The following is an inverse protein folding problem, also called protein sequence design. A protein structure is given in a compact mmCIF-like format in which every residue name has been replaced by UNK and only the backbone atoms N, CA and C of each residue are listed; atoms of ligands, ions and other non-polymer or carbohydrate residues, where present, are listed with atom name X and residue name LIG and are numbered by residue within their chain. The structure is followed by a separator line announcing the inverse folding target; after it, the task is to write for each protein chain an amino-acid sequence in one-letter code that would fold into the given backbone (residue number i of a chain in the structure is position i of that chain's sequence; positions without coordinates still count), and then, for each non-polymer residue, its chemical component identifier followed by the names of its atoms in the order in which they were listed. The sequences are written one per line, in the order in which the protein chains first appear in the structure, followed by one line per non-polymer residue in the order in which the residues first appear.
data_IF_592940935643
#
_entry.id   IF_592940935643
#
_cell.length_a   1.000
_cell.length_b   1.000
_cell.length_c   1.000
_cell.angle_alpha   90.00
_cell.angle_beta   90.00
_cell.angle_gamma   90.00
#
_symmetry.space_group_name_H-M   'P 1'
#
loop_
_entity.id
_entity.type
_entity.pdbx_description
1 polymer ?
#
# COMPACT_ATOMS: atom_id res chain seq x y z
N UNK A 1 -6.08 7.22 -57.14
CA UNK A 1 -7.33 7.46 -58.28
C UNK A 1 -7.74 9.28 -57.62
N UNK A 2 -7.34 10.34 -58.24
CA UNK A 2 -7.34 11.09 -58.07
C UNK A 2 -9.04 11.20 -58.83
N UNK A 3 -10.07 12.14 -58.58
CA UNK A 3 -11.33 12.40 -59.34
C UNK A 3 -11.39 13.82 -59.20
N UNK A 4 -11.13 14.37 -60.36
CA UNK A 4 -11.24 15.96 -60.04
C UNK A 4 -12.05 16.07 -61.07
N UNK A 5 -13.49 16.88 -59.99
CA UNK A 5 -14.61 17.50 -61.57
C UNK A 5 -14.12 19.12 -61.55
N UNK A 6 -13.86 19.46 -62.74
CA UNK A 6 -14.21 20.86 -63.18
C UNK A 6 -15.06 21.29 -63.89
N UNK A 7 -16.42 22.21 -63.74
CA UNK A 7 -17.07 22.70 -64.57
C UNK A 7 -16.47 24.17 -64.69
N UNK A 8 -16.46 24.81 -65.60
CA UNK A 8 -15.98 25.73 -66.09
C UNK A 8 -16.69 26.73 -66.46
N UNK A 9 -16.41 28.40 -66.62
CA UNK A 9 -16.84 29.41 -67.64
C UNK A 9 -16.21 30.31 -67.49
N UNK A 10 -15.42 31.05 -68.32
CA UNK A 10 -15.04 32.26 -68.34
C UNK A 10 -15.72 33.61 -68.42
N UNK A 11 -15.88 34.60 -68.17
CA UNK A 11 -16.14 35.44 -68.39
C UNK A 11 -15.63 36.82 -68.08
N UNK A 12 -15.15 37.95 -68.46
CA UNK A 12 -14.10 38.90 -68.09
C UNK A 12 -14.32 39.98 -66.98
N UNK A 13 -13.82 40.90 -66.53
CA UNK A 13 -13.97 41.78 -65.95
C UNK A 13 -13.27 41.70 -64.02
N UNK A 14 -12.90 42.63 -63.80
CA UNK A 14 -12.10 43.00 -62.77
C UNK A 14 -12.19 42.15 -61.43
N UNK A 15 -12.01 40.99 -60.87
CA UNK A 15 -11.95 41.00 -59.18
C UNK A 15 -10.62 40.89 -58.83
N UNK A 16 -10.95 42.65 -57.32
CA UNK A 16 -9.67 42.54 -56.49
C UNK A 16 -9.85 41.28 -55.65
N UNK A 17 -8.71 40.23 -55.40
CA UNK A 17 -9.04 39.47 -54.49
C UNK A 17 -7.74 39.71 -53.68
N UNK A 18 -8.36 39.97 -52.31
CA UNK A 18 -7.58 39.73 -51.12
C UNK A 18 -7.29 38.09 -50.58
N UNK A 19 -5.88 38.58 -50.17
CA UNK A 19 -5.57 37.13 -49.90
C UNK A 19 -5.41 37.51 -48.16
N UNK A 20 -6.63 36.53 -47.71
CA UNK A 20 -7.12 36.55 -46.47
C UNK A 20 -6.10 35.67 -46.02
N UNK A 21 -4.95 35.71 -44.85
CA UNK A 21 -3.92 35.14 -44.06
C UNK A 21 -4.98 33.52 -43.19
N UNK A 22 -4.72 33.07 -44.00
CA UNK A 22 -5.32 31.53 -42.93
C UNK A 22 -4.46 31.48 -41.85
N UNK A 23 -5.54 31.68 -40.85
CA UNK A 23 -5.31 31.49 -39.35
C UNK A 23 -4.73 30.43 -38.71
N UNK A 24 -3.46 30.18 -37.94
CA UNK A 24 -2.63 29.32 -37.88
C UNK A 24 -3.49 29.07 -36.39
N UNK A 25 -4.01 27.49 -36.73
CA UNK A 25 -4.05 26.87 -35.62
C UNK A 25 -3.87 27.36 -34.01
N UNK A 26 -4.70 27.76 -33.63
CA UNK A 26 -4.08 27.39 -31.61
C UNK A 26 -3.59 26.19 -31.36
N UNK A 27 -2.58 25.55 -30.79
CA UNK A 27 -2.49 24.75 -30.04
C UNK A 27 -3.74 24.55 -29.33
N UNK A 28 -3.98 23.46 -29.53
CA UNK A 28 -4.97 22.95 -28.60
C UNK A 28 -4.56 22.35 -27.14
N UNK A 29 -4.90 23.47 -26.19
CA UNK A 29 -5.03 22.51 -25.00
C UNK A 29 -5.27 21.14 -24.61
N UNK A 30 -4.62 20.47 -24.07
CA UNK A 30 -5.09 19.14 -23.52
C UNK A 30 -5.84 19.29 -22.81
N UNK A 31 -7.06 18.77 -22.70
CA UNK A 31 -8.16 19.15 -22.23
C UNK A 31 -8.33 18.44 -20.84
N UNK A 32 -7.41 17.53 -20.49
CA UNK A 32 -7.28 16.72 -19.25
C UNK A 32 -5.64 16.48 -19.12
N UNK A 33 -5.45 17.63 -18.16
CA UNK A 33 -4.14 17.86 -17.27
C UNK A 33 -4.40 17.21 -16.47
N UNK A 34 -4.16 15.67 -15.88
CA UNK A 34 -4.45 14.99 -14.53
C UNK A 34 -3.93 15.80 -13.42
N UNK A 35 -4.63 17.08 -12.55
CA UNK A 35 -4.19 17.89 -12.24
C UNK A 35 -3.33 16.79 -11.17
N UNK A 36 -2.19 17.41 -10.62
CA UNK A 36 -1.07 16.94 -9.79
C UNK A 36 -1.61 16.55 -8.80
N UNK A 37 -2.51 15.53 -8.17
CA UNK A 37 -3.13 15.31 -6.66
C UNK A 37 -1.29 15.34 -6.22
N UNK A 38 -1.81 16.53 -5.21
CA UNK A 38 -0.69 16.75 -4.34
C UNK A 38 0.11 15.82 -3.10
N UNK A 39 1.09 16.22 -3.03
CA UNK A 39 1.74 14.67 -2.46
C UNK A 39 0.69 14.80 -1.24
N UNK A 40 0.57 12.89 -1.42
CA UNK A 40 -0.44 12.74 -0.18
C UNK A 40 -0.21 11.78 0.84
N UNK A 41 1.57 11.95 0.94
CA UNK A 41 1.98 11.62 1.53
C UNK A 41 3.12 12.47 2.07
N UNK A 42 3.54 13.17 3.12
CA UNK A 42 4.78 13.99 3.94
C UNK A 42 5.87 13.17 3.40
N UNK A 43 6.71 13.91 2.58
CA UNK A 43 8.28 13.82 2.07
C UNK A 43 9.35 13.27 3.56
N UNK A 44 8.91 13.55 4.60
CA UNK A 44 9.42 13.40 5.76
C UNK A 44 8.90 11.74 6.58
N UNK A 45 7.81 10.92 5.44
CA UNK A 45 8.27 10.25 6.28
C UNK A 45 8.46 8.88 5.19
N UNK A 46 9.25 9.27 4.22
CA UNK A 46 9.95 8.14 3.07
C UNK A 46 10.65 7.49 3.99
N UNK A 47 10.74 6.39 3.47
CA UNK A 47 11.59 5.10 3.86
C UNK A 47 13.11 5.49 3.83
N UNK A 48 13.53 6.23 3.06
CA UNK A 48 14.83 6.66 3.05
C UNK A 48 15.30 7.37 4.40
N UNK A 49 14.45 7.86 4.88
CA UNK A 49 14.51 8.80 6.37
C UNK A 49 14.75 8.37 7.80
N UNK A 50 14.34 6.74 7.40
CA UNK A 50 14.05 6.45 8.20
C UNK A 50 15.71 5.25 8.88
N UNK A 51 15.80 5.61 10.42
CA UNK A 51 17.01 4.93 10.67
C UNK A 51 17.10 3.71 10.63
N UNK A 52 18.54 3.62 10.49
CA UNK A 52 18.88 2.14 10.17
C UNK A 52 19.29 0.76 10.67
N UNK A 53 18.33 1.18 12.02
CA UNK A 53 18.30 0.35 12.93
C UNK A 53 16.93 -0.38 12.74
N UNK A 54 15.99 0.01 12.57
CA UNK A 54 15.18 -0.35 11.24
C UNK A 54 15.19 -1.40 10.06
N UNK A 55 15.73 -1.04 9.12
CA UNK A 55 15.87 -1.39 8.09
C UNK A 55 17.27 -3.23 8.03
N UNK A 56 17.81 -2.68 9.45
CA UNK A 56 18.67 -3.87 9.79
C UNK A 56 18.25 -5.59 10.39
N UNK A 57 16.82 -5.26 10.33
CA UNK A 57 15.76 -6.20 11.00
C UNK A 57 16.27 -6.41 13.00
N UNK A 58 17.03 -5.31 13.50
CA UNK A 58 17.79 -5.62 14.87
C UNK A 58 17.28 -5.76 15.41
N UNK A 59 16.34 -4.60 15.47
CA UNK A 59 15.41 -3.80 16.83
C UNK A 59 14.18 -4.40 16.36
N UNK A 60 13.37 -5.04 17.58
CA UNK A 60 11.60 -5.57 17.62
C UNK A 60 11.26 -4.44 17.78
N UNK A 61 9.72 -4.53 17.07
CA UNK A 61 8.56 -3.99 17.05
C UNK A 61 8.30 -2.74 16.13
N UNK A 62 9.10 -2.93 14.62
CA UNK A 62 8.91 -2.50 14.01
C UNK A 62 8.14 -3.51 12.89
N UNK A 63 7.14 -2.95 12.27
CA UNK A 63 5.88 -3.72 11.15
C UNK A 63 6.00 -3.48 10.11
N UNK A 64 5.69 -4.16 8.99
CA UNK A 64 5.43 -3.73 7.63
C UNK A 64 3.77 -4.37 7.58
N UNK A 65 3.58 -3.36 7.08
CA UNK A 65 1.64 -3.47 6.70
C UNK A 65 1.55 -3.39 4.74
N UNK A 66 0.39 -4.27 4.88
CA UNK A 66 -0.05 -4.28 3.70
C UNK A 66 -1.00 -5.27 2.82
N UNK A 67 -1.85 -4.63 1.85
CA UNK A 67 -3.43 -4.52 2.22
C UNK A 67 -3.45 -6.13 1.13
N UNK A 68 -4.16 -7.31 1.46
CA UNK A 68 -4.13 -8.46 0.14
C UNK A 68 -5.11 -8.13 -0.65
N UNK A 69 -4.88 -7.55 -1.83
CA UNK A 69 -6.31 -7.89 -2.36
C UNK A 69 -7.54 -9.11 -3.01
N UNK A 70 -8.32 -9.16 -2.78
CA UNK A 70 -9.26 -10.27 -3.87
C UNK A 70 -9.65 -9.88 -4.80
N UNK A 71 -10.36 -10.68 -5.89
CA UNK A 71 -10.87 -10.25 -7.13
C UNK A 71 -11.88 -9.03 -7.00
N UNK A 72 -12.04 -8.48 -8.12
CA UNK A 72 -12.81 -7.43 -7.79
C UNK A 72 -14.57 -7.51 -8.12
N UNK A 73 -14.51 -8.41 -8.16
CA UNK A 73 -15.89 -8.92 -7.98
C UNK A 73 -16.22 -9.19 -7.05
N UNK A 74 -15.85 -10.06 -5.96
CA UNK A 74 -15.94 -9.45 -4.25
C UNK A 74 -15.83 -7.75 -3.62
N UNK A 75 -16.16 -7.26 -4.76
CA UNK A 75 -16.20 -5.61 -3.99
C UNK A 75 -14.85 -4.75 -3.71
N UNK A 76 -14.95 -4.28 -2.47
CA UNK A 76 -13.93 -3.86 -1.44
C UNK A 76 -13.28 -4.20 -0.61
N UNK A 77 -13.64 -5.61 0.04
CA UNK A 77 -13.35 -6.17 0.57
C UNK A 77 -11.75 -6.75 0.41
N UNK A 78 -11.24 -6.94 2.03
CA UNK A 78 -9.49 -7.34 1.86
C UNK A 78 -9.25 -7.79 3.09
N UNK A 79 -7.98 -8.44 3.00
CA UNK A 79 -7.14 -8.50 3.89
C UNK A 79 -6.03 -7.27 4.78
N UNK A 80 -6.14 -6.91 5.57
CA UNK A 80 -4.84 -6.38 6.17
C UNK A 80 -3.51 -7.61 6.58
N UNK A 81 -2.59 -7.46 6.28
CA UNK A 81 -1.44 -8.28 6.73
C UNK A 81 -0.33 -7.48 7.26
N UNK A 82 0.10 -7.89 8.64
CA UNK A 82 0.54 -6.76 9.43
C UNK A 82 1.89 -7.82 10.00
N UNK A 83 3.37 -7.92 9.48
CA UNK A 83 4.39 -8.34 9.95
C UNK A 83 5.41 -7.51 10.79
N UNK A 84 6.00 -8.32 11.93
CA UNK A 84 6.68 -8.12 12.75
C UNK A 84 8.09 -8.20 11.76
N UNK A 85 9.15 -7.44 11.50
CA UNK A 85 10.43 -8.04 11.22
C UNK A 85 11.62 -8.52 11.30
N UNK A 86 11.44 -8.06 12.26
CA UNK A 86 12.53 -9.30 13.49
C UNK A 86 12.33 -10.84 13.70
N UNK A 87 10.55 -11.22 14.69
CA UNK A 87 10.28 -12.32 14.63
C UNK A 87 9.59 -12.89 13.20
N UNK A 88 9.27 -12.24 12.48
CA UNK A 88 8.64 -12.59 11.14
C UNK A 88 6.73 -12.72 11.52
N UNK A 89 6.71 -12.34 12.68
CA UNK A 89 5.21 -12.68 13.26
C UNK A 89 4.32 -11.98 12.61
N UNK A 90 3.22 -12.68 11.78
CA UNK A 90 2.18 -12.01 10.83
C UNK A 90 0.63 -12.17 12.18
N UNK A 91 0.08 -10.70 11.16
CA UNK A 91 -1.14 -11.00 12.23
C UNK A 91 -2.15 -10.53 10.91
N UNK A 92 -3.06 -11.08 10.31
CA UNK A 92 -4.11 -11.01 9.47
C UNK A 92 -5.63 -10.05 9.66
N UNK A 93 -6.08 -9.12 9.28
CA UNK A 93 -6.90 -8.66 9.83
C UNK A 93 -8.07 -8.54 8.80
N UNK A 94 -9.15 -8.25 8.92
CA UNK A 94 -9.94 -8.90 7.62
C UNK A 94 -10.45 -7.18 7.69
N UNK A 95 -11.05 -6.38 6.35
CA UNK A 95 -11.99 -5.38 6.27
C UNK A 95 -13.03 -5.78 4.88
N UNK A 96 -13.97 -4.86 5.39
CA UNK A 96 -15.15 -5.04 4.71
C UNK A 96 -15.46 -3.95 3.55
N UNK A 97 -13.81 -2.87 3.36
CA UNK A 97 -13.87 -1.95 2.83
C UNK A 97 -12.74 -1.67 2.89
N UNK A 98 -12.03 -0.45 1.71
CA UNK A 98 -10.70 -0.08 1.92
C UNK A 98 -10.18 0.65 2.44
N UNK A 99 -11.31 1.84 3.33
CA UNK A 99 -11.50 2.86 3.47
C UNK A 99 -9.95 3.08 4.22
N UNK A 100 -9.59 4.66 4.37
CA UNK A 100 -7.68 4.65 4.88
C UNK A 100 -8.63 4.79 6.61
N UNK A 101 -9.78 4.79 7.31
CA UNK A 101 -9.95 4.66 8.91
C UNK A 101 -10.33 3.67 9.46
N UNK A 102 -11.30 2.85 8.83
CA UNK A 102 -11.65 1.75 9.64
C UNK A 102 -10.18 0.38 9.19
N UNK A 103 -9.19 0.65 8.24
CA UNK A 103 -8.11 0.04 8.42
C UNK A 103 -7.24 -0.29 9.00
N UNK A 104 -7.38 1.56 9.47
CA UNK A 104 -6.50 1.93 10.88
C UNK A 104 -6.91 1.84 12.34
N UNK A 105 -8.71 1.97 12.06
CA UNK A 105 -8.98 1.56 13.75
C UNK A 105 -8.29 -0.15 13.59
N UNK A 106 -8.81 -0.79 12.87
CA UNK A 106 -8.20 -2.49 12.71
C UNK A 106 -7.06 -2.49 13.86
N UNK A 107 -5.91 -1.61 13.02
CA UNK A 107 -4.30 -1.55 12.93
C UNK A 107 -4.22 -1.22 14.77
N UNK A 108 -5.02 -0.50 15.48
CA UNK A 108 -5.16 0.00 16.68
C UNK A 108 -5.61 -0.96 17.15
N UNK A 109 -6.87 -1.59 17.12
CA UNK A 109 -7.20 -2.65 17.77
C UNK A 109 -6.55 -4.09 17.69
N UNK A 110 -5.67 -4.47 17.11
CA UNK A 110 -4.68 -5.21 16.98
C UNK A 110 -3.27 -4.97 17.68
N UNK A 111 -3.00 -3.99 17.71
CA UNK A 111 -1.60 -3.40 18.38
C UNK A 111 -1.87 -2.34 19.51
N UNK A 112 -2.62 -2.01 20.06
CA UNK A 112 -2.70 -1.46 21.39
C UNK A 112 -2.39 -2.04 22.63
N UNK A 113 -2.90 -3.11 22.81
CA UNK A 113 -2.76 -4.15 24.08
C UNK A 113 -0.71 -4.49 23.94
N UNK A 114 -0.04 -4.06 22.95
CA UNK A 114 1.28 -3.99 23.07
C UNK A 114 1.95 -2.93 23.51
N UNK A 115 2.95 -3.07 24.25
CA UNK A 115 3.81 -2.00 25.13
C UNK A 115 4.51 -1.10 23.70
N UNK A 116 4.58 -0.18 24.37
CA UNK A 116 5.42 0.61 22.83
C UNK A 116 5.94 0.29 22.44
N UNK A 117 7.50 -0.16 23.55
CA UNK A 117 8.64 -0.92 22.20
C UNK A 117 8.29 -1.87 21.52
N UNK A 118 7.15 -2.53 21.77
CA UNK A 118 6.88 -3.82 20.45
C UNK A 118 5.83 -3.61 19.64
N UNK A 119 5.76 -2.01 19.37
CA UNK A 119 4.97 -1.40 18.23
C UNK A 119 5.41 0.03 17.45
N UNK A 120 6.90 0.20 17.65
CA UNK A 120 7.89 1.56 17.52
C UNK A 120 7.19 1.73 16.66
N UNK A 121 6.96 1.00 15.20
CA UNK A 121 7.16 1.24 14.01
C UNK A 121 6.17 1.04 12.79
N UNK A 122 5.21 1.70 11.93
CA UNK A 122 4.83 0.24 10.69
C UNK A 122 5.21 1.10 9.69
N UNK A 123 5.85 0.57 8.69
CA UNK A 123 5.75 0.80 6.94
C UNK A 123 4.83 0.23 6.53
N UNK A 124 4.33 1.40 5.38
CA UNK A 124 3.11 1.20 4.35
C UNK A 124 4.20 1.53 3.19
N UNK A 125 2.90 1.03 2.23
CA UNK A 125 3.04 1.77 0.55
C UNK A 125 2.46 2.68 0.37
N UNK A 126 2.72 3.83 -0.51
CA UNK A 126 1.87 4.43 -0.80
C UNK A 126 0.20 4.82 -1.04
N UNK A 127 -0.27 3.88 -0.93
CA UNK A 127 -1.65 3.43 -0.62
C UNK A 127 -2.55 4.92 -0.43
N UNK A 128 -4.00 4.43 -1.10
CA UNK A 128 -4.88 5.78 -0.26
C UNK A 128 -5.54 5.26 0.51
N UNK A 129 -5.78 3.52 1.08
CA UNK A 129 -5.83 3.39 2.36
C UNK A 129 -5.46 3.56 3.36
N UNK A 130 -4.11 3.97 3.43
CA UNK A 130 -3.38 4.68 4.30
C UNK A 130 -2.80 6.25 4.39
N UNK A 131 -3.82 6.45 4.07
CA UNK A 131 -4.24 8.31 4.25
C UNK A 131 -4.26 8.55 5.83
N UNK A 132 -4.80 7.92 6.43
CA UNK A 132 -5.43 8.22 7.55
C UNK A 132 -4.51 7.77 9.01
N UNK A 133 -3.32 7.40 8.06
CA UNK A 133 -1.77 7.50 9.51
C UNK A 133 -1.84 8.64 10.68
N UNK A 134 -2.03 9.50 10.31
CA UNK A 134 -1.92 10.54 11.83
C UNK A 134 -2.62 9.67 12.53
N UNK A 135 -3.96 9.47 12.16
CA UNK A 135 -4.82 8.73 13.86
C UNK A 135 -4.02 7.42 14.16
N UNK A 136 -3.56 6.50 13.64
CA UNK A 136 -2.75 5.73 13.80
C UNK A 136 -1.67 6.00 15.36
N UNK A 137 -0.95 7.55 14.31
CA UNK A 137 -0.13 7.61 15.30
C UNK A 137 -0.28 8.56 16.34
N UNK A 138 -1.46 8.71 16.20
CA UNK A 138 -1.84 10.07 17.51
C UNK A 138 -2.75 8.57 18.43
N UNK A 139 -3.79 7.79 18.11
CA UNK A 139 -4.00 6.95 19.25
C UNK A 139 -3.03 5.73 19.79
N UNK A 140 -2.39 5.39 18.89
CA UNK A 140 -1.04 4.56 19.75
C UNK A 140 0.24 5.11 20.11
N UNK A 141 0.70 5.92 19.22
CA UNK A 141 2.27 6.56 19.43
C UNK A 141 3.13 5.85 18.38
N UNK A 142 2.62 4.83 17.65
CA UNK A 142 3.89 4.38 16.33
C UNK A 142 4.12 5.09 15.25
N UNK A 143 5.29 5.21 15.04
CA UNK A 143 5.80 5.75 14.08
C UNK A 143 5.47 5.64 12.83
N UNK A 144 5.09 6.24 11.53
CA UNK A 144 4.84 5.72 9.82
C UNK A 144 6.13 6.12 9.04
N UNK A 145 6.36 5.25 8.24
CA UNK A 145 6.78 5.05 7.50
C UNK A 145 6.44 4.72 6.29
N UNK A 146 7.00 5.69 5.12
CA UNK A 146 6.40 5.04 3.58
C UNK A 146 7.40 4.65 2.46
N UNK A 147 7.16 3.70 1.56
CA UNK A 147 7.85 3.26 0.62
C UNK A 147 8.65 4.14 -0.64
N UNK A 148 8.84 3.97 -1.23
CA UNK A 148 8.86 4.71 -2.37
C UNK A 148 8.08 4.39 -3.68
N UNK A 149 7.40 4.98 -4.31
CA UNK A 149 6.94 4.53 -5.29
C UNK A 149 7.48 3.63 -6.25
N UNK A 150 6.67 2.30 -7.04
CA UNK A 150 7.32 1.60 -7.45
C UNK A 150 8.45 0.09 -6.87
N UNK A 151 8.95 0.26 -5.47
CA UNK A 151 9.53 0.42 -5.06
C UNK A 151 9.34 -1.07 -4.17
N UNK A 152 8.44 -2.22 -4.76
CA UNK A 152 7.92 -3.46 -3.59
C UNK A 152 9.45 -3.78 -2.88
N UNK A 153 10.22 -4.38 -3.04
CA UNK A 153 11.50 -4.91 -2.71
C UNK A 153 11.80 -4.23 -1.15
N UNK A 154 10.96 -2.58 -0.98
CA UNK A 154 11.55 -2.52 0.18
C UNK A 154 10.71 -2.83 1.25
N UNK A 155 9.50 -3.75 1.11
CA UNK A 155 9.01 -4.41 2.02
C UNK A 155 8.93 -5.92 1.56
N UNK A 156 10.02 -6.57 1.42
CA UNK A 156 10.30 -7.96 1.01
C UNK A 156 9.89 -9.11 1.91
N UNK A 157 9.61 -8.38 3.60
CA UNK A 157 8.89 -9.31 4.62
C UNK A 157 8.13 -9.57 3.87
N UNK A 158 6.72 -8.44 3.77
CA UNK A 158 5.59 -8.78 4.10
C UNK A 158 5.16 -9.54 2.89
N UNK A 159 5.81 -9.41 1.77
CA UNK A 159 5.76 -9.54 0.33
C UNK A 159 5.69 -11.14 0.49
N UNK A 160 6.93 -11.51 0.99
CA UNK A 160 6.80 -13.11 1.62
C UNK A 160 5.59 -13.83 2.18
N UNK A 161 5.22 -13.03 3.13
CA UNK A 161 4.23 -13.59 4.08
C UNK A 161 3.23 -13.60 3.75
N UNK A 162 2.75 -12.57 2.39
CA UNK A 162 1.25 -12.87 1.51
C UNK A 162 1.52 -13.64 0.70
N UNK A 163 2.73 -14.05 0.40
CA UNK A 163 3.01 -14.74 -0.99
C UNK A 163 2.43 -16.62 -0.23
N UNK A 164 3.15 -16.83 0.95
CA UNK A 164 2.51 -17.88 2.07
C UNK A 164 1.14 -17.73 2.33
N UNK A 165 0.39 -16.72 2.66
CA UNK A 165 -0.96 -16.64 2.94
C UNK A 165 -2.01 -17.03 2.27
N UNK A 166 -1.67 -16.63 0.57
CA UNK A 166 -2.05 -17.32 -0.44
C UNK A 166 -2.46 -18.48 -0.65
N UNK A 167 -1.85 -19.46 -0.68
CA UNK A 167 -1.88 -20.56 0.21
C UNK A 167 -3.70 -20.89 0.74
N UNK A 168 -3.48 -20.10 1.64
CA UNK A 168 -5.52 -20.12 2.20
C UNK A 168 -6.29 -19.00 1.74
N UNK A 169 -5.49 -17.82 1.40
CA UNK A 169 -6.32 -16.58 1.31
C UNK A 169 -5.94 -16.31 -0.57
N UNK A 170 -6.55 -18.15 -0.96
CA UNK A 170 -6.92 -17.61 -2.44
C UNK A 170 -7.36 -16.49 -3.28
N UNK A 171 -7.25 -15.79 -4.26
CA UNK A 171 -7.85 -14.68 -4.68
C UNK A 171 -9.37 -15.07 -5.58
N UNK A 172 -9.84 -16.21 -5.57
CA UNK A 172 -10.94 -17.08 -5.98
C UNK A 172 -11.90 -16.62 -4.57
N UNK A 173 -11.25 -16.90 -3.39
CA UNK A 173 -11.87 -17.07 -2.07
C UNK A 173 -12.85 -15.94 -1.62
N UNK A 174 -14.04 -15.61 -1.48
CA UNK A 174 -14.50 -14.57 -1.12
C UNK A 174 -14.23 -13.85 0.74
N UNK A 175 -13.40 -13.03 0.32
CA UNK A 175 -13.06 -12.45 1.65
C UNK A 175 -14.21 -11.99 2.69
N UNK A 176 -15.19 -11.85 2.30
CA UNK A 176 -16.41 -11.53 3.53
C UNK A 176 -17.06 -12.99 3.74
N UNK A 177 -16.55 -14.18 3.39
CA UNK A 177 -16.82 -15.30 3.99
C UNK A 177 -15.99 -15.86 4.80
N UNK A 178 -14.78 -15.36 5.21
CA UNK A 178 -13.37 -15.49 5.60
C UNK A 178 -13.78 -14.83 7.18
N UNK A 179 -13.72 -15.81 8.35
CA UNK A 179 -14.02 -15.23 9.47
C UNK A 179 -12.61 -14.89 10.57
N UNK A 180 -12.56 -14.15 11.13
CA UNK A 180 -11.21 -13.49 12.22
C UNK A 180 -10.97 -15.14 12.81
N UNK A 181 -12.06 -16.10 13.02
CA UNK A 181 -11.46 -17.29 13.76
C UNK A 181 -10.62 -18.09 12.50
N UNK A 182 -11.02 -18.19 11.22
CA UNK A 182 -10.08 -18.28 10.12
C UNK A 182 -9.08 -17.75 9.78
N UNK A 183 -8.47 -16.33 10.00
CA UNK A 183 -7.39 -15.71 10.26
C UNK A 183 -6.48 -16.35 11.28
N UNK A 184 -7.07 -16.09 12.44
CA UNK A 184 -6.81 -16.86 13.59
C UNK A 184 -5.90 -18.30 13.31
N UNK A 185 -6.42 -18.96 12.52
CA UNK A 185 -5.54 -20.30 12.14
C UNK A 185 -4.80 -20.31 11.07
N UNK A 186 -5.16 -19.05 9.97
CA UNK A 186 -4.01 -19.30 9.04
C UNK A 186 -3.03 -18.34 9.65
N UNK A 187 -3.20 -17.25 10.43
CA UNK A 187 -2.31 -17.08 11.53
C UNK A 187 -0.99 -18.21 12.10
N UNK A 188 -1.60 -19.23 12.34
CA UNK A 188 -0.85 -20.34 13.26
C UNK A 188 -0.34 -21.08 12.49
N UNK A 189 -1.10 -21.35 11.48
CA UNK A 189 -0.89 -21.94 10.03
C UNK A 189 0.85 -21.44 9.87
N UNK A 190 0.94 -19.85 9.71
CA UNK A 190 2.12 -19.30 9.22
C UNK A 190 2.88 -19.10 10.16
N UNK A 191 3.04 -19.85 11.39
CA UNK A 191 3.58 -19.82 12.73
C UNK A 191 4.90 -20.82 12.55
N UNK A 192 5.20 -21.36 11.37
CA UNK A 192 5.73 -22.82 10.96
C UNK A 192 7.52 -22.30 11.54
N UNK A 193 7.73 -23.48 12.25
CA UNK A 193 9.35 -22.87 12.04
C UNK A 193 10.56 -22.53 11.37
N UNK A 194 11.19 -21.79 11.29
CA UNK A 194 12.08 -21.04 10.23
C UNK A 194 13.36 -21.08 10.21
N UNK A 195 14.01 -21.70 9.08
CA UNK A 195 16.07 -21.39 9.34
C UNK A 195 16.26 -20.41 9.53
N UNK A 196 15.86 -19.14 9.10
CA UNK A 196 16.05 -17.52 9.38
C UNK A 196 15.88 -17.67 10.68
N UNK A 197 15.36 -17.59 11.71
CA UNK A 197 14.90 -17.74 12.97
C UNK A 197 15.62 -18.95 14.22
N UNK A 198 16.56 -19.76 13.15
CA UNK A 198 17.28 -21.22 14.19
C UNK A 198 16.64 -21.58 14.35
N UNK A 199 15.49 -22.19 13.81
CA UNK A 199 14.25 -23.23 13.66
C UNK A 199 13.36 -22.88 14.48
N UNK A 200 13.34 -21.72 14.95
CA UNK A 200 12.18 -21.29 15.98
C UNK A 200 10.91 -21.13 15.57
N UNK A 201 9.91 -21.03 15.87
CA UNK A 201 8.59 -20.14 15.70
C UNK A 201 8.88 -18.58 15.27
N UNK A 202 7.49 -18.20 14.23
CA UNK A 202 7.75 -16.60 14.81
C UNK A 202 6.83 -16.29 16.18
N UNK A 203 5.80 -17.06 16.38
CA UNK A 203 5.47 -17.05 17.65
C UNK A 203 6.66 -17.18 18.86
N UNK A 204 7.31 -18.05 19.08
CA UNK A 204 8.51 -18.29 19.96
C UNK A 204 9.21 -17.02 20.16
N UNK A 205 9.61 -16.75 18.86
CA UNK A 205 10.81 -15.10 18.60
C UNK A 205 9.88 -13.60 19.21
N UNK A 206 8.68 -14.27 18.88
CA UNK A 206 7.84 -12.61 19.31
C UNK A 206 7.78 -12.50 20.58
N UNK A 207 7.49 -13.54 21.40
CA UNK A 207 7.62 -13.80 22.82
C UNK A 207 8.45 -13.39 22.90
N UNK A 208 9.84 -14.26 23.13
CA UNK A 208 11.01 -14.03 23.68
C UNK A 208 11.31 -12.48 23.81
N UNK A 209 11.38 -11.84 22.82
CA UNK A 209 11.13 -10.43 22.27
C UNK A 209 10.73 -9.34 23.11
N UNK A 210 9.48 -9.86 23.51
CA UNK A 210 8.51 -8.94 23.82
C UNK A 210 8.77 -9.12 25.59
N UNK A 211 8.85 -10.35 26.08
CA UNK A 211 9.17 -10.47 27.46
C UNK A 211 10.87 -9.78 28.02
N UNK A 212 11.62 -10.09 27.02
CA UNK A 212 12.78 -8.77 27.32
C UNK A 212 12.89 -7.24 27.21
N UNK A 213 12.00 -7.16 26.50
CA UNK A 213 11.23 -5.34 26.08
C UNK A 213 10.87 -4.79 27.43
N UNK A 214 9.76 -5.50 27.95
CA UNK A 214 9.49 -5.81 29.41
C UNK A 214 10.08 -5.29 30.48
N UNK A 215 10.94 -6.45 30.63
CA UNK A 215 12.17 -6.55 31.68
C UNK A 215 13.24 -5.50 31.54
N UNK A 216 13.50 -4.71 30.23
CA UNK A 216 14.12 -2.97 30.76
C UNK A 216 13.09 -2.24 30.46
N UNK A 217 12.06 -2.25 30.80
CA UNK A 217 10.75 -1.25 31.01
C UNK A 217 10.58 -0.84 31.86
N UNK A 218 10.57 -2.05 33.17
CA UNK A 218 10.14 -1.88 34.38
C UNK A 218 11.88 -1.93 35.49
#
# INVERSE_FOLDING_TARGET
DLQVRVFGRWSGDQVVATFARASRPTPTTPCHARRKHGQRFSPELNILRRPDTVASRKQFGHWECDLIQFRKKFGKANVTSLVERVSRFAIFLRNNDRQSRPVMDGLVQALQALPHLARRSITFDRGTEFTDWPYLQASIGTQTWFCDPQSPWQKGTVENTNRRARKWLSREVDPLSVTDADLIEICNRHGTPRKCLGYRTPAEVFRKKLLAQMRYAG
#
